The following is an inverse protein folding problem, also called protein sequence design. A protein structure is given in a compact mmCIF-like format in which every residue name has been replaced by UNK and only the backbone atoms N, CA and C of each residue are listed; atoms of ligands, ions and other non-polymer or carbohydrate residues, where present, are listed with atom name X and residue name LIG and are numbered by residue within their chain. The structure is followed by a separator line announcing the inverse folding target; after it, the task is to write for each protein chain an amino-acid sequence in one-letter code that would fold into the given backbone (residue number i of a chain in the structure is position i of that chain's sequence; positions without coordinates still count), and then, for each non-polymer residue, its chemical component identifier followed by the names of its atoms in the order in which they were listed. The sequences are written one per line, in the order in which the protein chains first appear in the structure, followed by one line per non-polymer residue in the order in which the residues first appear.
data_IF_602218180619
#
_entry.id   IF_602218180619
#
_cell.length_a   1.000
_cell.length_b   1.000
_cell.length_c   1.000
_cell.angle_alpha   90.00
_cell.angle_beta   90.00
_cell.angle_gamma   90.00
#
_symmetry.space_group_name_H-M   'P 1'
#
loop_
_entity.id
_entity.type
_entity.pdbx_description
1 polymer ?
#
# COMPACT_ATOMS: atom_id res chain seq x y z
N UNK A 1 -3.19 -48.40 -44.05
CA UNK A 1 -4.43 -47.63 -43.54
C UNK A 1 -4.38 -47.23 -42.09
N UNK A 2 -4.10 -48.53 -41.73
CA UNK A 2 -3.91 -48.90 -39.88
C UNK A 2 -2.64 -47.50 -39.56
N UNK A 3 -1.27 -47.98 -40.33
CA UNK A 3 0.02 -47.80 -39.93
C UNK A 3 -0.15 -45.73 -40.04
N UNK A 4 -0.96 -45.43 -40.60
CA UNK A 4 -1.21 -43.84 -40.88
C UNK A 4 -1.99 -43.14 -40.00
N UNK A 5 -3.19 -44.20 -39.15
CA UNK A 5 -3.75 -43.91 -38.29
C UNK A 5 -3.06 -43.82 -36.83
N UNK A 6 -2.08 -44.58 -36.58
CA UNK A 6 -1.28 -45.00 -35.37
C UNK A 6 -0.23 -43.82 -35.32
N UNK A 7 0.05 -43.29 -36.55
CA UNK A 7 0.93 -42.10 -36.80
C UNK A 7 0.47 -40.85 -36.29
N UNK A 8 -0.48 -40.73 -36.88
CA UNK A 8 -1.46 -39.82 -36.35
C UNK A 8 -1.82 -39.53 -34.75
N UNK A 9 -2.59 -41.03 -34.61
CA UNK A 9 -2.40 -40.85 -33.13
C UNK A 9 -1.53 -40.59 -32.05
N UNK A 10 -0.25 -40.76 -32.48
CA UNK A 10 1.03 -41.00 -31.57
C UNK A 10 1.58 -39.47 -31.97
N UNK A 11 1.05 -38.75 -33.07
CA UNK A 11 1.42 -37.09 -33.08
C UNK A 11 0.86 -36.31 -32.23
N UNK A 12 -0.38 -36.71 -32.08
CA UNK A 12 -1.91 -35.87 -31.29
C UNK A 12 -0.99 -35.91 -29.73
N UNK A 13 -0.68 -37.40 -29.76
CA UNK A 13 -0.62 -37.84 -28.20
C UNK A 13 1.01 -36.86 -27.42
N UNK A 14 1.75 -36.66 -28.74
CA UNK A 14 3.29 -36.11 -28.04
C UNK A 14 2.31 -34.54 -27.97
N UNK A 15 1.50 -33.59 -28.69
CA UNK A 15 1.38 -32.43 -28.47
C UNK A 15 0.48 -32.15 -27.16
N UNK A 16 0.08 -33.05 -26.49
CA UNK A 16 -0.88 -33.25 -25.21
C UNK A 16 0.67 -32.92 -24.21
N UNK A 17 1.53 -33.07 -24.11
CA UNK A 17 2.62 -33.07 -23.20
C UNK A 17 3.09 -31.83 -23.01
N UNK A 18 3.27 -31.03 -23.92
CA UNK A 18 3.88 -29.65 -24.01
C UNK A 18 3.08 -28.52 -23.40
N UNK A 19 1.87 -28.86 -23.00
CA UNK A 19 0.89 -28.17 -22.42
C UNK A 19 0.31 -27.93 -20.95
N UNK A 20 1.46 -28.20 -20.22
CA UNK A 20 1.42 -27.58 -18.83
C UNK A 20 2.92 -26.30 -18.84
N UNK A 21 2.66 -25.27 -19.06
CA UNK A 21 3.61 -24.64 -18.33
C UNK A 21 3.11 -24.30 -17.41
N UNK A 22 3.98 -24.58 -16.05
CA UNK A 22 3.73 -24.50 -14.73
C UNK A 22 3.84 -22.66 -15.05
N UNK A 23 2.48 -22.22 -14.89
CA UNK A 23 2.61 -20.53 -14.18
C UNK A 23 3.37 -20.93 -12.86
N UNK A 24 4.49 -20.30 -13.05
CA UNK A 24 5.23 -20.42 -11.14
C UNK A 24 4.08 -19.77 -10.33
N UNK A 25 3.88 -20.70 -9.73
CA UNK A 25 2.93 -19.66 -8.57
C UNK A 25 4.10 -18.77 -7.48
N UNK A 26 3.60 -17.79 -7.14
CA UNK A 26 4.43 -16.52 -7.19
C UNK A 26 4.16 -17.09 -5.33
N UNK A 27 5.35 -17.63 -5.39
CA UNK A 27 5.63 -18.36 -3.67
C UNK A 27 6.50 -17.05 -3.10
N UNK A 28 5.37 -16.62 -2.16
CA UNK A 28 5.97 -15.65 -1.41
C UNK A 28 7.62 -15.92 -0.42
N UNK A 29 8.45 -15.35 -1.38
CA UNK A 29 9.89 -15.81 -0.86
C UNK A 29 9.55 -14.98 0.94
N UNK A 30 9.75 -15.87 2.04
CA UNK A 30 9.62 -15.16 3.30
C UNK A 30 10.35 -14.49 4.04
N UNK A 31 11.48 -13.90 3.16
CA UNK A 31 12.34 -12.80 3.41
C UNK A 31 11.87 -11.75 2.49
N UNK A 32 11.17 -11.31 1.94
CA UNK A 32 10.55 -10.26 1.46
C UNK A 32 9.33 -9.79 2.17
N UNK A 33 9.13 -8.97 2.78
CA UNK A 33 7.93 -8.23 3.14
C UNK A 33 8.17 -6.88 2.96
N UNK A 34 6.66 -6.68 2.25
CA UNK A 34 6.55 -5.55 2.18
C UNK A 34 5.25 -4.29 2.76
N UNK A 35 5.29 -3.54 2.66
CA UNK A 35 3.99 -2.37 3.70
C UNK A 35 2.58 -2.14 2.40
N UNK A 36 1.76 -2.13 2.89
CA UNK A 36 0.99 -2.03 2.21
C UNK A 36 -0.56 -0.88 3.12
N UNK A 37 -0.83 0.27 2.26
CA UNK A 37 -1.60 0.90 3.16
C UNK A 37 -3.23 -0.18 2.77
N UNK A 38 -3.51 -0.24 3.93
CA UNK A 38 -5.43 -1.29 3.89
C UNK A 38 -6.20 -0.72 3.36
N UNK A 39 -6.33 -1.06 1.95
CA UNK A 39 -8.31 -0.35 2.05
C UNK A 39 -9.03 -1.31 1.93
N UNK A 40 -10.09 -0.66 2.88
CA UNK A 40 -11.14 -1.28 2.66
C UNK A 40 -12.41 -1.45 1.62
N UNK A 41 -12.49 -2.64 1.39
CA UNK A 41 -13.86 -3.00 0.63
C UNK A 41 -14.79 -3.28 1.66
N UNK A 42 -15.84 -2.07 1.80
CA UNK A 42 -16.95 -2.87 2.64
C UNK A 42 -17.99 -4.20 1.78
N UNK A 43 -18.66 -5.34 2.14
CA UNK A 43 -18.88 -6.53 1.47
C UNK A 43 -20.06 -6.30 0.40
N UNK A 44 -20.80 -5.01 0.72
CA UNK A 44 -21.47 -5.19 -0.36
C UNK A 44 -22.09 -3.84 -1.37
N UNK A 45 -20.73 -3.27 -1.07
CA UNK A 45 -20.51 -1.88 -2.09
C UNK A 45 -19.44 -1.22 -2.87
N UNK A 46 -19.79 -0.96 -4.13
CA UNK A 46 -18.83 -0.71 -5.11
C UNK A 46 -17.80 0.48 -4.34
N UNK A 47 -18.12 1.03 -3.17
CA UNK A 47 -17.30 1.77 -2.66
C UNK A 47 -15.68 0.98 -2.01
N UNK A 48 -14.79 1.66 -3.09
CA UNK A 48 -13.24 1.40 -2.07
C UNK A 48 -12.92 2.22 -1.64
N UNK A 49 -12.62 3.03 -0.25
CA UNK A 49 -12.04 3.64 0.07
C UNK A 49 -10.70 3.63 0.45
N UNK A 50 -10.07 4.50 -0.87
CA UNK A 50 -8.62 4.42 -1.06
C UNK A 50 -8.67 6.21 -0.36
N UNK A 51 -9.03 6.67 0.61
CA UNK A 51 -8.94 7.88 0.81
C UNK A 51 -8.67 7.71 2.44
N UNK A 52 -8.21 8.29 3.40
CA UNK A 52 -8.83 8.93 4.67
C UNK A 52 -9.15 10.57 4.50
N UNK A 53 -10.17 10.91 5.66
CA UNK A 53 -10.61 12.32 5.65
C UNK A 53 -10.44 12.79 6.67
N UNK A 54 -9.61 14.20 7.40
CA UNK A 54 -9.48 14.68 7.83
C UNK A 54 -10.53 15.94 8.56
N UNK A 55 -11.21 16.66 9.06
CA UNK A 55 -11.86 17.78 8.92
C UNK A 55 -11.45 18.91 10.56
N UNK A 56 -11.04 19.70 9.94
CA UNK A 56 -10.68 20.47 11.38
C UNK A 56 -12.00 20.92 12.18
N UNK A 57 -13.50 20.57 11.71
CA UNK A 57 -14.20 21.04 12.77
C UNK A 57 -14.25 19.76 13.95
N UNK A 58 -13.59 18.42 13.37
CA UNK A 58 -13.54 17.57 14.72
C UNK A 58 -11.89 17.09 15.61
N UNK A 59 -11.31 18.47 15.50
CA UNK A 59 -10.27 18.61 16.27
C UNK A 59 -10.47 18.62 17.70
N UNK A 60 -11.11 19.08 18.18
CA UNK A 60 -11.32 19.63 19.58
C UNK A 60 -10.76 20.61 20.09
N UNK A 61 -10.38 21.56 19.48
CA UNK A 61 -9.70 23.02 19.60
C UNK A 61 -8.47 22.54 19.66
N UNK A 62 -7.66 21.59 19.03
CA UNK A 62 -6.32 21.97 19.05
C UNK A 62 -5.81 22.53 18.05
N UNK A 63 -4.69 23.15 18.59
CA UNK A 63 -3.97 23.77 17.40
C UNK A 63 -2.98 22.99 16.45
N UNK A 64 -2.64 21.62 16.74
CA UNK A 64 -1.80 20.19 15.97
C UNK A 64 -2.51 19.52 15.90
N UNK A 65 -3.36 18.40 15.38
CA UNK A 65 -3.44 17.32 15.86
C UNK A 65 -2.78 16.28 14.72
N UNK A 66 -2.68 14.80 15.83
CA UNK A 66 -1.95 13.62 15.06
C UNK A 66 -3.09 13.15 14.19
N UNK A 67 -3.07 12.67 12.53
CA UNK A 67 -3.52 11.75 12.03
C UNK A 67 -3.03 10.73 11.35
N UNK A 68 -3.86 9.71 11.94
CA UNK A 68 -3.52 8.61 12.19
C UNK A 68 -3.42 7.53 10.82
N UNK A 69 -2.32 6.92 10.05
CA UNK A 69 -2.74 6.80 8.82
C UNK A 69 -2.21 4.99 8.83
N UNK A 70 -3.20 3.90 8.85
CA UNK A 70 -2.88 2.86 8.87
C UNK A 70 -2.15 2.31 8.25
N UNK A 71 -1.13 1.60 8.21
CA UNK A 71 -0.05 0.66 7.79
C UNK A 71 -0.65 -0.57 8.01
N UNK A 72 0.18 -1.77 7.30
CA UNK A 72 0.14 -3.34 7.51
C UNK A 72 0.68 -4.14 6.78
N UNK A 73 1.75 -4.91 7.15
CA UNK A 73 2.88 -5.75 7.05
C UNK A 73 1.97 -6.91 6.01
N UNK A 74 2.45 -6.96 4.93
CA UNK A 74 2.59 -8.00 4.05
C UNK A 74 3.83 -9.12 4.11
N UNK A 75 3.19 -10.16 4.61
CA UNK A 75 4.82 -11.24 5.36
C UNK A 75 4.79 -11.58 6.76
N UNK A 76 5.70 -12.30 6.71
CA UNK A 76 5.98 -11.73 8.46
C UNK A 76 6.85 -10.90 9.59
N UNK A 77 5.72 -11.26 10.31
CA UNK A 77 5.93 -10.10 11.91
C UNK A 77 7.35 -10.48 12.26
N UNK A 78 8.26 -9.33 12.40
CA UNK A 78 9.66 -9.12 12.98
C UNK A 78 9.26 -8.98 14.50
N UNK A 79 10.59 -9.83 15.24
CA UNK A 79 10.50 -9.29 16.34
C UNK A 79 11.45 -8.21 16.71
N UNK A 80 11.73 -7.42 15.66
CA UNK A 80 12.63 -5.94 15.80
C UNK A 80 11.65 -4.90 15.32
N UNK A 81 11.99 -3.89 15.55
CA UNK A 81 11.53 -2.31 14.94
C UNK A 81 12.51 -2.74 13.58
N UNK A 82 11.64 -1.67 12.61
CA UNK A 82 11.52 -1.74 11.50
C UNK A 82 12.11 -0.25 10.91
N UNK A 83 12.72 0.27 9.98
CA UNK A 83 12.63 1.36 9.43
C UNK A 83 11.69 1.26 8.08
N UNK A 84 10.98 1.90 7.44
CA UNK A 84 10.43 2.24 6.38
C UNK A 84 10.14 3.81 5.87
N UNK A 85 10.05 4.16 5.00
CA UNK A 85 9.78 4.94 4.29
C UNK A 85 8.39 6.06 3.40
N UNK A 86 8.31 6.68 3.72
CA UNK A 86 7.16 7.57 2.68
C UNK A 86 7.65 8.49 2.18
N UNK A 87 7.40 8.93 0.97
CA UNK A 87 6.90 10.40 -0.17
C UNK A 87 6.01 10.95 -0.16
N UNK A 88 5.61 12.44 -0.06
CA UNK A 88 4.51 13.18 -0.65
C UNK A 88 4.94 13.11 -2.46
N UNK A 89 3.73 13.05 -2.78
CA UNK A 89 3.92 12.97 -4.73
C UNK A 89 3.40 14.35 -4.79
N UNK A 90 4.05 15.39 -5.42
CA UNK A 90 3.58 16.58 -5.53
C UNK A 90 2.45 16.68 -6.63
N UNK A 91 2.41 15.81 -7.56
CA UNK A 91 2.00 15.55 -8.82
C UNK A 91 0.37 16.01 -8.22
N UNK A 92 -0.22 15.08 -7.32
CA UNK A 92 -1.17 14.23 -6.75
C UNK A 92 -1.74 14.88 -5.32
N UNK A 93 -1.04 16.39 -5.21
CA UNK A 93 -0.93 16.85 -4.26
C UNK A 93 -1.48 18.20 -4.15
N UNK A 94 -2.37 18.73 -3.61
CA UNK A 94 -2.73 19.95 -3.85
C UNK A 94 -3.50 20.28 -2.64
N UNK A 95 -3.75 22.13 -2.71
CA UNK A 95 -4.33 22.69 -1.84
C UNK A 95 -4.47 22.73 -0.44
N UNK A 96 -2.65 22.00 -0.39
CA UNK A 96 -2.05 22.16 1.11
C UNK A 96 -0.28 22.18 1.04
N UNK A 97 -0.05 22.69 1.78
CA UNK A 97 1.07 23.27 1.73
C UNK A 97 2.21 22.20 3.10
N UNK A 98 3.50 21.92 3.04
CA UNK A 98 4.02 21.18 3.74
C UNK A 98 4.73 22.33 4.58
N UNK A 99 5.23 21.90 6.13
CA UNK A 99 5.10 22.46 7.08
C UNK A 99 4.69 24.31 7.51
N UNK A 100 3.67 24.02 6.63
CA UNK A 100 2.37 25.40 7.15
C UNK A 100 0.92 24.40 7.35
N UNK A 101 0.70 23.95 6.69
CA UNK A 101 -0.69 22.53 6.84
C UNK A 101 0.10 21.79 7.77
N UNK A 102 0.74 21.25 7.55
CA UNK A 102 1.23 19.72 8.42
C UNK A 102 2.59 19.68 7.68
N UNK A 103 2.73 18.28 8.61
CA UNK A 103 4.28 18.31 8.47
C UNK A 103 4.28 16.25 9.06
N UNK A 104 4.86 15.40 7.69
CA UNK A 104 5.14 14.60 7.80
C UNK A 104 6.85 13.90 7.67
N UNK A 105 7.13 12.91 8.79
CA UNK A 105 8.06 12.18 8.72
C UNK A 105 8.07 11.75 7.70
N UNK A 106 9.36 11.52 6.91
CA UNK A 106 9.35 10.73 5.68
C UNK A 106 10.21 9.22 6.40
N UNK A 107 11.07 9.26 7.11
CA UNK A 107 11.48 7.70 7.76
C UNK A 107 10.86 7.55 9.29
N UNK A 108 9.88 6.44 9.05
CA UNK A 108 9.73 6.26 10.24
C UNK A 108 9.52 4.22 10.95
N UNK A 109 8.98 3.91 11.74
CA UNK A 109 9.57 2.64 12.02
C UNK A 109 8.30 1.94 12.56
N UNK A 110 8.30 0.86 11.92
CA UNK A 110 7.01 -0.30 11.88
C UNK A 110 7.63 -0.88 13.26
N UNK A 111 7.04 -0.82 14.27
CA UNK A 111 6.99 -1.64 15.66
C UNK A 111 7.09 -3.16 15.82
N UNK A 112 8.18 -3.61 16.41
CA UNK A 112 8.00 -5.19 16.15
C UNK A 112 6.84 -5.76 16.47
N UNK A 113 6.86 -6.76 16.30
CA UNK A 113 5.22 -8.06 16.91
C UNK A 113 4.29 -7.43 16.44
N UNK A 114 4.04 -6.34 15.29
CA UNK A 114 2.87 -5.52 15.08
C UNK A 114 2.71 -6.23 13.74
N UNK A 115 1.37 -6.32 13.37
CA UNK A 115 0.77 -7.03 11.89
C UNK A 115 0.34 -5.73 11.54
N UNK A 116 -0.24 -4.71 12.09
CA UNK A 116 -0.68 -3.52 11.56
C UNK A 116 -0.21 -2.22 12.41
N UNK A 117 0.16 -1.07 12.13
CA UNK A 117 0.76 0.00 12.83
C UNK A 117 0.58 1.20 12.17
N UNK A 118 0.75 2.10 12.52
CA UNK A 118 0.33 3.34 11.71
C UNK A 118 1.23 4.51 11.90
N UNK A 119 1.10 4.93 10.56
CA UNK A 119 2.06 6.98 10.33
C UNK A 119 1.23 7.60 10.49
N UNK A 120 1.76 8.61 11.41
CA UNK A 120 1.45 9.51 11.92
C UNK A 120 1.98 11.42 11.21
N UNK A 121 0.13 11.36 10.70
CA UNK A 121 0.72 13.09 9.88
C UNK A 121 0.09 13.99 10.71
N UNK A 122 1.36 15.09 10.70
CA UNK A 122 0.99 15.89 11.92
C UNK A 122 0.00 17.30 10.85
N UNK A 123 -1.22 17.69 11.66
CA UNK A 123 -1.71 18.58 10.94
C UNK A 123 -1.96 19.85 11.93
N UNK A 124 -1.17 21.27 10.97
CA UNK A 124 -1.77 22.25 11.84
C UNK A 124 -2.94 22.61 11.66
N UNK A 125 -3.73 22.28 12.72
CA UNK A 125 -5.47 23.23 12.66
C UNK A 125 -5.93 24.76 12.35
N UNK A 126 -4.90 25.34 13.23
CA UNK A 126 -5.13 26.43 12.89
C UNK A 126 -5.37 26.84 11.73
N UNK A 127 -3.76 26.82 11.12
CA UNK A 127 -3.24 26.86 9.54
C UNK A 127 -4.45 26.69 8.45
N UNK A 128 -4.79 25.40 8.42
CA UNK A 128 -5.88 25.11 7.97
C UNK A 128 -7.25 25.34 7.77
N UNK A 129 -7.45 26.00 9.24
CA UNK A 129 -8.82 26.59 9.25
C UNK A 129 -8.75 28.34 8.65
N UNK A 130 -7.49 28.62 9.09
CA UNK A 130 -7.47 30.19 8.34
C UNK A 130 -7.28 30.71 7.43
N UNK A 131 -6.73 29.54 6.45
CA UNK A 131 -6.46 29.45 5.05
C UNK A 131 -7.44 28.95 4.52
N UNK A 132 -9.10 28.46 5.08
CA UNK A 132 -9.95 27.64 4.65
C UNK A 132 -9.80 26.27 3.60
N UNK A 133 -8.78 25.84 3.94
CA UNK A 133 -7.99 24.57 3.04
C UNK A 133 -8.36 23.86 2.81
N UNK A 134 -8.56 23.46 1.29
CA UNK A 134 -9.36 22.12 1.05
C UNK A 134 -8.40 21.73 -0.07
N UNK A 135 -7.76 20.42 0.64
CA UNK A 135 -6.80 19.88 -0.40
C UNK A 135 -6.60 18.59 -0.23
N UNK A 136 -5.57 17.91 -0.88
CA UNK A 136 -5.23 16.69 -0.53
C UNK A 136 -4.04 16.19 -0.69
N UNK A 137 -3.40 15.67 0.12
CA UNK A 137 -2.17 15.25 0.26
C UNK A 137 -1.86 13.73 -0.17
N UNK A 138 -1.16 13.14 -1.28
CA UNK A 138 -0.65 12.11 -1.57
C UNK A 138 0.26 11.36 -1.00
N UNK A 139 0.26 9.96 -0.42
CA UNK A 139 1.25 9.81 0.46
C UNK A 139 1.49 8.12 -0.18
N UNK A 140 2.79 7.96 -0.27
CA UNK A 140 3.35 6.78 -1.01
C UNK A 140 4.31 6.40 -0.10
N UNK A 141 4.31 4.59 -0.24
CA UNK A 141 5.16 3.85 0.36
C UNK A 141 6.67 4.03 -0.52
N UNK A 142 7.69 4.14 0.02
CA UNK A 142 9.13 3.64 -0.80
C UNK A 142 9.69 2.58 -0.11
N UNK A 143 10.31 1.80 -1.27
CA UNK A 143 10.94 0.75 -1.13
C UNK A 143 12.05 0.95 -0.45
N UNK A 144 12.55 0.06 0.59
CA UNK A 144 14.01 -0.08 1.28
C UNK A 144 14.34 -1.34 1.63
N UNK A 145 15.61 -1.13 2.22
CA UNK A 145 16.19 -2.43 2.87
C UNK A 145 15.08 -3.64 3.78
N UNK A 146 14.53 -3.17 4.06
CA UNK A 146 13.52 -3.45 4.98
C UNK A 146 12.18 -4.30 4.59
N UNK A 147 11.93 -3.26 3.48
CA UNK A 147 10.39 -3.73 3.12
C UNK A 147 10.47 -2.93 0.77
N UNK A 148 10.05 -4.46 0.58
CA UNK A 148 10.18 -4.50 -1.13
C UNK A 148 9.19 -3.58 -1.43
N UNK A 149 8.82 -3.29 -2.59
CA UNK A 149 7.77 -2.99 -3.26
C UNK A 149 6.76 -4.02 -3.58
N UNK A 150 5.36 -3.42 -2.67
CA UNK A 150 4.05 -4.38 -2.93
C UNK A 150 3.08 -4.04 -4.18
N UNK A 151 2.37 -4.48 -3.77
CA UNK A 151 1.34 -4.09 -5.07
C UNK A 151 1.14 -2.89 -5.66
N UNK A 152 0.81 -2.39 -6.55
CA UNK A 152 0.91 -0.83 -7.16
C UNK A 152 -0.60 -0.06 -6.21
N UNK A 153 -1.94 -1.00 -6.14
CA UNK A 153 -2.98 -0.58 -5.55
C UNK A 153 -2.80 0.12 -4.12
N UNK A 154 -2.12 -0.77 -3.36
CA UNK A 154 -1.84 -0.10 -1.97
C UNK A 154 -0.54 0.24 -1.86
N UNK A 155 0.01 0.63 -2.28
CA UNK A 155 1.48 1.60 -2.12
C UNK A 155 1.04 3.15 -2.19
N UNK A 156 -0.25 3.46 -2.16
CA UNK A 156 -0.48 5.19 -1.99
C UNK A 156 -2.03 4.96 -1.31
N UNK A 157 -1.94 6.42 -0.11
CA UNK A 157 -3.10 6.73 0.56
C UNK A 157 -3.17 8.12 -0.16
#
# INVERSE_FOLDING_TARGET
METIKLLIFCLLLGICINACSRDEIMIFKEEQNSLNFPKYQYLSTTYKYDSLQFSSVFSGGKEVADFYIPIRVAGSVSDQDREYKLRVNPEETYGITENTHYTLETTQLFRAGRYIDSTVLKINVQAVKDDAVEGRIYIELVPNENFVRGLDFYQYM
#
